data_IF_572495247565
#
_entry.id   IF_572495247565
#
_cell.length_a   1.000
_cell.length_b   1.000
_cell.length_c   1.000
_cell.angle_alpha   90.00
_cell.angle_beta   90.00
_cell.angle_gamma   90.00
#
_symmetry.space_group_name_H-M   'P 1'
#
loop_
_entity.id
_entity.type
_entity.pdbx_description
1 polymer ?
#
# COMPACT_ATOMS: atom_id res chain seq x y z
N UNK A 1 9.58 -8.98 -1.72
CA UNK A 1 9.75 -8.69 -2.76
C UNK A 1 10.29 -7.52 -3.24
N UNK A 2 11.10 -8.20 -4.53
CA UNK A 2 11.86 -6.81 -4.87
C UNK A 2 11.34 -6.07 -6.04
N UNK A 3 11.25 -4.58 -5.99
CA UNK A 3 10.63 -3.44 -6.65
C UNK A 3 11.50 -2.85 -7.77
N UNK A 4 11.38 -3.20 -9.24
CA UNK A 4 11.36 -3.01 -10.56
C UNK A 4 12.57 -1.57 -10.04
N UNK A 5 13.08 -0.87 -10.69
CA UNK A 5 13.71 0.43 -11.13
C UNK A 5 12.94 1.49 -11.82
N UNK A 6 11.59 1.13 -12.56
CA UNK A 6 10.98 2.17 -13.17
C UNK A 6 9.36 2.17 -11.77
N UNK A 7 9.44 1.38 -11.00
CA UNK A 7 8.09 2.17 -9.67
C UNK A 7 9.34 3.40 -8.71
N UNK A 8 10.20 3.13 -8.60
CA UNK A 8 11.11 4.82 -8.26
C UNK A 8 11.10 5.40 -9.28
N UNK A 9 11.26 5.41 -10.64
CA UNK A 9 11.35 6.86 -11.14
C UNK A 9 10.13 7.38 -11.46
N UNK A 10 8.88 6.73 -11.40
CA UNK A 10 7.53 6.53 -10.85
C UNK A 10 7.47 7.32 -10.08
N UNK A 11 7.71 7.45 -8.97
CA UNK A 11 7.31 7.86 -7.75
C UNK A 11 8.38 9.48 -8.12
N UNK A 12 9.61 8.98 -8.37
CA UNK A 12 10.49 10.42 -8.38
C UNK A 12 9.74 11.26 -9.06
N UNK A 13 9.51 10.76 -10.65
CA UNK A 13 8.50 12.23 -11.56
C UNK A 13 7.53 13.11 -10.87
N UNK A 14 6.63 11.94 -10.06
CA UNK A 14 5.74 12.84 -9.14
C UNK A 14 6.14 13.54 -8.37
N UNK A 15 7.11 12.88 -7.60
CA UNK A 15 7.60 14.17 -6.17
C UNK A 15 8.20 15.59 -6.89
N UNK A 16 8.96 15.67 -7.96
CA UNK A 16 9.00 16.62 -9.13
C UNK A 16 8.34 16.96 -9.32
N UNK A 17 7.21 17.11 -10.16
CA UNK A 17 5.71 17.63 -10.55
C UNK A 17 5.41 17.95 -8.77
N UNK A 18 5.11 17.63 -7.91
CA UNK A 18 4.45 17.84 -6.64
C UNK A 18 5.69 19.75 -6.38
N UNK A 19 7.06 19.16 -6.62
CA UNK A 19 8.15 20.29 -6.03
C UNK A 19 7.53 21.50 -6.79
N UNK A 20 7.56 21.08 -8.21
CA UNK A 20 7.52 21.93 -9.18
C UNK A 20 6.31 23.15 -8.93
N UNK A 21 5.16 21.98 -8.99
CA UNK A 21 3.60 22.89 -8.49
C UNK A 21 3.28 23.75 -7.31
N UNK A 22 4.06 23.04 -6.13
CA UNK A 22 4.05 23.64 -4.91
C UNK A 22 5.11 24.92 -4.70
N UNK A 23 6.49 24.70 -5.22
CA UNK A 23 7.55 25.21 -4.98
C UNK A 23 7.79 24.70 -3.38
N UNK A 24 7.86 23.58 -3.08
CA UNK A 24 8.59 23.34 -2.30
C UNK A 24 9.78 22.45 -2.43
N UNK A 25 10.80 22.52 -1.92
CA UNK A 25 12.25 21.59 -1.77
C UNK A 25 11.55 19.83 -2.33
N UNK A 26 12.39 19.89 -3.10
CA UNK A 26 12.07 18.36 -3.62
C UNK A 26 12.19 17.40 -2.63
N UNK A 27 13.37 17.65 -1.67
CA UNK A 27 13.55 16.59 -0.36
C UNK A 27 12.01 16.45 0.49
N UNK A 28 11.77 17.59 0.37
CA UNK A 28 9.95 17.06 1.19
C UNK A 28 9.06 16.94 0.61
N UNK A 29 8.90 17.24 -0.86
CA UNK A 29 8.24 16.16 -1.63
C UNK A 29 8.48 15.35 -1.96
N UNK A 30 9.47 14.40 -1.67
CA UNK A 30 10.50 13.01 -1.97
C UNK A 30 9.50 12.04 -0.60
N UNK A 31 9.80 13.08 0.84
CA UNK A 31 9.42 12.86 1.78
C UNK A 31 8.09 12.39 1.89
N UNK A 32 7.35 13.70 2.15
CA UNK A 32 5.86 13.60 1.87
C UNK A 32 4.96 13.26 0.71
N UNK A 33 5.42 13.26 -0.06
CA UNK A 33 4.60 12.12 -1.61
C UNK A 33 5.16 10.87 -2.14
N UNK A 34 6.05 10.28 -1.77
CA UNK A 34 6.06 8.83 -1.95
C UNK A 34 6.25 7.90 -1.28
N UNK A 35 6.02 6.61 -1.25
CA UNK A 35 6.84 5.43 -0.56
C UNK A 35 8.26 5.56 0.37
N UNK A 36 9.25 6.13 -0.36
CA UNK A 36 10.82 5.85 -0.08
C UNK A 36 11.24 5.80 1.13
N UNK A 37 10.71 6.39 1.83
CA UNK A 37 11.33 6.63 3.24
C UNK A 37 10.81 5.09 3.77
N UNK A 38 9.85 4.58 3.28
CA UNK A 38 8.84 3.10 4.32
C UNK A 38 9.68 1.93 3.86
N UNK A 39 10.39 2.14 1.98
CA UNK A 39 10.95 1.59 1.10
C UNK A 39 12.35 1.35 1.91
N UNK A 40 12.86 2.43 1.96
CA UNK A 40 14.46 2.18 2.30
C UNK A 40 14.27 1.73 4.40
N UNK A 41 13.38 1.07 4.51
CA UNK A 41 13.10 0.35 5.41
C UNK A 41 13.77 1.25 6.72
N UNK A 42 13.20 2.66 6.58
CA UNK A 42 13.27 3.83 8.17
C UNK A 42 12.29 3.88 8.88
N UNK A 43 11.31 2.90 8.75
CA UNK A 43 9.65 2.73 9.48
C UNK A 43 8.61 3.77 8.85
N UNK A 44 7.96 4.51 9.76
CA UNK A 44 6.64 4.69 9.36
C UNK A 44 6.81 6.69 10.27
N UNK A 45 7.46 6.78 11.41
CA UNK A 45 7.84 8.29 11.37
C UNK A 45 8.07 9.34 10.34
N UNK A 46 8.73 9.22 9.47
CA UNK A 46 8.68 10.25 8.65
C UNK A 46 9.80 11.32 8.79
N UNK A 47 10.43 10.94 9.36
CA UNK A 47 11.67 11.89 10.11
C UNK A 47 12.33 12.57 9.13
N UNK A 48 12.58 13.62 8.80
CA UNK A 48 13.49 14.57 7.91
C UNK A 48 15.04 14.50 8.47
N UNK A 49 14.96 14.34 9.88
CA UNK A 49 16.49 14.77 9.93
C UNK A 49 16.96 12.99 10.64
N UNK A 50 16.25 11.83 10.02
CA UNK A 50 16.58 10.34 10.10
C UNK A 50 18.30 10.03 9.09
N UNK A 51 19.18 9.73 10.20
CA UNK A 51 20.54 9.79 9.36
C UNK A 51 20.67 9.03 8.24
N UNK A 52 19.91 8.23 7.81
CA UNK A 52 19.81 7.56 6.83
C UNK A 52 18.97 7.90 5.41
N UNK A 53 17.71 8.89 5.79
CA UNK A 53 17.32 9.56 4.82
C UNK A 53 17.89 10.90 4.71
N UNK A 54 18.84 12.00 5.44
CA UNK A 54 19.98 12.55 4.67
C UNK A 54 21.05 12.07 4.51
N UNK A 55 21.66 10.70 4.35
CA UNK A 55 22.32 10.01 3.83
C UNK A 55 21.81 10.26 2.36
N UNK A 56 20.45 9.35 1.93
CA UNK A 56 19.90 9.42 0.62
C UNK A 56 19.61 10.79 0.22
N UNK A 57 19.54 11.88 0.78
CA UNK A 57 19.07 13.07 -0.16
C UNK A 57 21.23 13.61 -0.19
N UNK A 58 21.80 13.68 0.87
CA UNK A 58 22.98 13.88 0.14
C UNK A 58 23.86 13.47 -1.17
N UNK A 59 23.27 11.98 -0.85
CA UNK A 59 24.15 11.27 -2.04
C UNK A 59 22.98 11.58 -3.93
N UNK A 60 21.98 12.38 -3.63
CA UNK A 60 20.76 12.55 -4.75
C UNK A 60 21.53 13.99 -5.27
N UNK A 61 21.94 14.93 -4.09
CA UNK A 61 22.41 16.01 -4.85
C UNK A 61 23.47 15.60 -5.20
N UNK A 62 24.50 14.87 -5.14
CA UNK A 62 25.44 14.36 -5.61
C UNK A 62 25.79 13.99 -6.77
N UNK A 63 24.59 12.97 -7.29
CA UNK A 63 24.23 12.44 -8.20
C UNK A 63 23.77 12.67 -9.89
N UNK A 64 24.75 12.85 -10.61
CA UNK A 64 24.08 13.39 -12.03
C UNK A 64 22.78 12.42 -12.15
N UNK A 65 22.93 10.98 -11.91
CA UNK A 65 21.48 10.49 -12.45
C UNK A 65 20.69 10.31 -11.04
N UNK A 66 19.53 11.49 -10.98
CA UNK A 66 19.33 10.57 -9.56
C UNK A 66 18.02 10.11 -9.11
N UNK A 67 17.69 9.13 -10.12
CA UNK A 67 16.84 7.84 -10.22
C UNK A 67 17.71 6.51 -9.73
N UNK A 68 19.01 6.58 -10.98
CA UNK A 68 19.82 5.83 -10.58
C UNK A 68 20.20 5.54 -9.44
N UNK A 69 20.74 6.42 -8.50
CA UNK A 69 21.12 6.79 -7.19
C UNK A 69 19.98 6.27 -6.27
N UNK A 70 18.63 6.39 -6.87
CA UNK A 70 17.27 6.35 -5.73
C UNK A 70 17.41 4.88 -5.42
N UNK A 71 17.30 4.13 -6.97
CA UNK A 71 17.35 2.67 -6.87
C UNK A 71 18.37 2.10 -6.33
N UNK A 72 19.40 2.72 -6.06
CA UNK A 72 20.64 1.94 -6.34
C UNK A 72 20.53 2.21 -4.37
N UNK A 73 20.46 3.11 -3.96
CA UNK A 73 19.85 2.88 -2.43
C UNK A 73 18.59 2.27 -1.73
N UNK A 74 17.65 2.27 -2.48
CA UNK A 74 16.78 1.25 -2.59
C UNK A 74 17.77 -0.42 -2.60
N UNK A 75 18.07 -0.64 -3.30
CA UNK A 75 18.91 -1.87 -2.99
C UNK A 75 20.12 -1.88 -2.47
N UNK A 76 20.68 -0.95 -1.88
CA UNK A 76 21.39 -1.42 -0.45
C UNK A 76 20.59 -1.50 0.71
N UNK A 77 19.53 -0.84 0.97
CA UNK A 77 18.46 -0.78 2.26
C UNK A 77 17.70 -2.07 2.40
N UNK A 78 17.69 -2.88 1.20
CA UNK A 78 17.07 -4.30 1.60
C UNK A 78 17.31 -5.67 2.33
N UNK A 79 18.30 -5.13 3.41
CA UNK A 79 18.52 -6.24 4.42
C UNK A 79 18.05 -5.63 5.33
N UNK A 80 17.24 -4.84 5.50
CA UNK A 80 16.82 -4.40 6.99
C UNK A 80 15.77 -4.05 7.00
N UNK A 81 14.28 -4.18 5.96
CA UNK A 81 13.45 -4.03 6.15
C UNK A 81 12.72 -5.08 7.13
N UNK A 82 11.77 -4.24 8.18
CA UNK A 82 11.26 -5.53 9.52
C UNK A 82 9.60 -5.60 8.61
N UNK A 83 9.29 -7.04 8.52
CA UNK A 83 8.05 -6.78 8.54
C UNK A 83 6.96 -5.89 9.83
N UNK A 84 5.54 -5.66 9.17
CA UNK A 84 4.83 -5.06 10.14
C UNK A 84 4.58 -6.43 11.13
N UNK A 85 4.14 -6.11 12.10
CA UNK A 85 4.05 -6.52 13.66
C UNK A 85 2.82 -7.96 13.11
N UNK A 86 2.76 -8.36 12.67
CA UNK A 86 1.48 -9.58 11.95
C UNK A 86 1.56 -9.98 13.24
N UNK A 87 0.24 -10.82 13.77
CA UNK A 87 0.15 -12.26 14.51
C UNK A 87 -0.13 -12.94 14.36
N UNK A 88 -1.00 -13.24 12.81
CA UNK A 88 -1.15 -14.43 11.75
C UNK A 88 -1.12 -14.35 10.75
N UNK A 89 -1.05 -15.26 10.45
CA UNK A 89 -0.90 -15.54 8.38
C UNK A 89 -1.98 -16.32 8.13
N UNK A 90 -2.57 -16.49 7.22
CA UNK A 90 -3.47 -17.48 6.34
C UNK A 90 -3.68 -17.28 4.68
N UNK A 91 -2.83 -18.54 4.34
CA UNK A 91 -2.75 -18.01 2.56
C UNK A 91 -2.07 -16.45 2.07
N UNK A 92 -3.05 -15.77 1.95
CA UNK A 92 -3.18 -14.53 0.89
C UNK A 92 -3.48 -13.48 2.05
N UNK A 93 -4.06 -13.68 3.57
CA UNK A 93 -4.95 -12.58 4.18
C UNK A 93 -3.54 -12.93 5.73
N UNK A 94 -3.48 -11.89 6.61
CA UNK A 94 -2.96 -11.66 7.32
C UNK A 94 -3.66 -10.44 8.78
N UNK A 95 -3.89 -10.60 9.57
CA UNK A 95 -3.90 -9.56 10.05
C UNK A 95 -2.94 -9.35 11.73
N UNK A 96 -3.10 -7.95 12.06
CA UNK A 96 -2.01 -6.90 12.85
C UNK A 96 -2.98 -6.05 14.16
N UNK A 97 -2.58 -6.16 15.28
CA UNK A 97 -3.01 -5.14 15.26
C UNK A 97 -3.14 -3.93 15.72
N UNK A 98 -4.21 -2.74 16.30
CA UNK A 98 -4.04 -1.73 15.96
C UNK A 98 -4.64 -1.00 17.37
N UNK A 99 -3.59 -0.89 18.75
CA UNK A 99 -4.15 -0.36 19.66
C UNK A 99 -4.81 -1.24 20.09
N UNK A 100 -5.77 -1.03 21.72
CA UNK A 100 -6.33 -1.96 21.97
C UNK A 100 -8.08 -2.47 21.38
N UNK A 101 -8.29 -1.99 20.10
CA UNK A 101 -9.94 -2.44 19.77
C UNK A 101 -9.86 -2.40 18.64
N UNK A 102 -8.92 -2.27 17.38
CA UNK A 102 -8.50 -2.59 16.23
C UNK A 102 -7.34 -3.55 16.17
N UNK A 103 -8.08 -4.35 15.01
CA UNK A 103 -7.29 -4.93 14.31
C UNK A 103 -7.45 -4.93 12.64
N UNK A 104 -6.58 -5.02 12.40
CA UNK A 104 -5.97 -4.39 10.53
C UNK A 104 -5.76 -5.63 9.54
N UNK A 105 -6.92 -5.49 8.73
CA UNK A 105 -6.56 -6.64 7.45
C UNK A 105 -5.69 -6.54 6.48
N UNK A 106 -4.64 -6.97 6.03
CA UNK A 106 -4.14 -6.90 5.03
C UNK A 106 -4.00 -8.51 3.77
N UNK A 107 -3.59 -7.82 2.78
CA UNK A 107 -3.88 -9.01 1.73
C UNK A 107 -2.65 -8.74 0.74
N UNK A 108 -1.81 -10.02 0.84
CA UNK A 108 -0.99 -9.89 -0.03
C UNK A 108 -0.67 -11.29 -0.97
N UNK A 109 -0.26 -10.96 -1.95
CA UNK A 109 -0.28 -12.52 -2.98
C UNK A 109 0.82 -13.23 -2.79
N UNK A 110 0.55 -14.55 -2.03
CA UNK A 110 1.19 -15.71 -2.03
C UNK A 110 1.17 -16.78 -2.93
N UNK A 111 0.20 -16.60 -4.24
CA UNK A 111 0.12 -17.87 -4.72
C UNK A 111 1.76 -17.60 -5.99
N UNK A 112 1.92 -18.50 -6.13
CA UNK A 112 3.41 -19.53 -6.71
C UNK A 112 2.51 -20.05 -8.28
N UNK A 113 1.36 -20.28 -8.54
CA UNK A 113 1.46 -21.15 -9.88
C UNK A 113 0.41 -20.02 -11.17
N UNK A 114 1.00 -18.93 -10.44
CA UNK A 114 0.96 -17.75 -12.25
C UNK A 114 -0.87 -17.71 -12.07
N UNK A 115 -1.71 -18.06 -11.13
CA UNK A 115 -3.13 -17.36 -11.44
C UNK A 115 -3.06 -16.17 -10.38
N UNK A 116 -3.79 -15.44 -11.01
CA UNK A 116 -4.23 -13.94 -10.18
C UNK A 116 -4.60 -15.05 -8.54
N UNK A 117 -4.91 -13.87 -7.05
CA UNK A 117 -4.94 -14.54 -6.14
C UNK A 117 -6.37 -13.90 -6.10
N UNK A 118 -6.85 -13.16 -7.25
CA UNK A 118 -8.42 -13.12 -7.01
C UNK A 118 -9.02 -13.31 -8.10
N UNK A 119 -8.76 -14.29 -9.03
CA UNK A 119 -9.15 -14.65 -10.07
C UNK A 119 -10.75 -15.33 -9.69
N UNK A 120 -11.66 -16.15 -10.63
CA UNK A 120 -12.94 -16.91 -10.45
C UNK A 120 -12.89 -17.38 -9.37
N UNK A 121 -11.86 -18.83 -9.88
CA UNK A 121 -11.51 -20.17 -9.55
C UNK A 121 -10.51 -19.82 -7.98
N UNK A 122 -10.17 -19.02 -7.49
CA UNK A 122 -9.28 -18.80 -6.52
C UNK A 122 -9.87 -17.98 -5.45
N UNK A 123 -11.64 -17.88 -5.74
CA UNK A 123 -12.70 -17.35 -4.35
C UNK A 123 -12.28 -18.27 -3.31
N UNK A 124 -13.20 -19.46 -3.68
CA UNK A 124 -13.59 -20.41 -2.43
C UNK A 124 -12.32 -20.37 -1.94
N UNK A 125 -11.20 -20.42 -2.21
CA UNK A 125 -9.83 -20.75 -1.74
C UNK A 125 -9.55 -19.60 -0.76
N UNK A 126 -10.36 -18.41 -1.06
CA UNK A 126 -9.69 -16.68 -0.37
C UNK A 126 -10.89 -17.06 0.84
N UNK A 127 -12.28 -17.24 0.27
CA UNK A 127 -12.81 -17.13 1.67
C UNK A 127 -12.65 -18.50 2.28
N UNK A 128 -12.25 -19.46 2.59
CA UNK A 128 -11.82 -20.31 3.65
C UNK A 128 -10.70 -19.95 4.08
N UNK A 129 -9.29 -19.53 3.89
CA UNK A 129 -8.46 -18.35 4.32
C UNK A 129 -8.92 -17.36 4.88
N UNK A 130 -9.54 -16.73 4.64
CA UNK A 130 -10.74 -15.57 5.49
C UNK A 130 -11.40 -16.44 6.67
N UNK A 131 -12.03 -17.23 6.47
CA UNK A 131 -12.75 -17.92 7.72
C UNK A 131 -11.88 -18.48 8.97
N UNK A 132 -10.24 -19.69 8.18
CA UNK A 132 -9.84 -19.78 8.90
C UNK A 132 -8.65 -18.50 9.66
N UNK A 133 -8.62 -17.65 9.21
CA UNK A 133 -8.33 -16.53 10.09
C UNK A 133 -9.19 -16.08 10.81
N UNK A 134 -10.14 -16.02 10.61
CA UNK A 134 -11.41 -15.26 11.22
C UNK A 134 -11.57 -16.11 12.67
N UNK A 135 -11.46 -17.56 12.72
CA UNK A 135 -11.77 -18.55 13.43
C UNK A 135 -10.07 -18.10 14.39
N UNK A 136 -9.02 -18.37 14.31
CA UNK A 136 -7.68 -17.65 14.66
C UNK A 136 -8.03 -16.10 15.63
N UNK A 137 -8.61 -15.01 15.18
CA UNK A 137 -9.11 -13.92 15.34
C UNK A 137 -9.93 -14.25 16.86
N UNK A 138 -11.03 -14.97 16.42
CA UNK A 138 -12.37 -15.12 17.21
C UNK A 138 -11.59 -15.94 19.16
N UNK A 139 -10.25 -16.83 18.93
CA UNK A 139 -9.90 -17.09 19.63
C UNK A 139 -8.99 -16.31 20.74
N UNK A 140 -8.45 -15.21 20.21
CA UNK A 140 -7.37 -14.60 20.48
C UNK A 140 -7.31 -13.25 20.80
N UNK A 141 -8.69 -12.86 20.04
CA UNK A 141 -9.44 -11.08 20.17
C UNK A 141 -10.54 -11.16 20.65
N UNK A 142 -10.52 -9.58 21.28
CA UNK A 142 -11.25 -9.43 22.33
C UNK A 142 -13.19 -9.37 20.99
N UNK A 143 -14.20 -9.94 21.93
CA UNK A 143 -15.59 -9.63 21.03
C UNK A 143 -16.15 -8.51 20.30
N UNK A 144 -15.54 -7.28 20.89
CA UNK A 144 -16.00 -6.02 20.76
C UNK A 144 -14.85 -5.71 19.50
N UNK A 145 -13.47 -6.20 19.53
CA UNK A 145 -12.82 -6.00 18.40
C UNK A 145 -13.29 -5.06 16.98
N UNK A 146 -12.57 -4.53 16.60
CA UNK A 146 -13.27 -3.72 15.14
C UNK A 146 -11.93 -4.37 14.15
N UNK A 147 -12.71 -4.62 12.88
CA UNK A 147 -11.79 -4.69 11.72
C UNK A 147 -11.97 -3.48 11.20
N UNK A 148 -10.43 -3.38 10.56
CA UNK A 148 -10.14 -2.27 9.92
C UNK A 148 -9.28 -2.69 8.39
N UNK A 149 -9.57 -2.27 7.67
CA UNK A 149 -8.77 -2.63 6.33
C UNK A 149 -8.49 -1.02 5.14
N UNK A 150 -7.56 -0.87 4.56
CA UNK A 150 -7.25 0.23 3.99
C UNK A 150 -6.15 -0.22 2.47
N UNK A 151 -7.08 -0.11 1.40
CA UNK A 151 -6.75 -0.70 0.22
C UNK A 151 -7.43 0.23 -1.23
N UNK A 152 -6.80 0.02 -1.93
CA UNK A 152 -7.27 0.36 -3.43
C UNK A 152 -8.24 -0.89 -4.09
N UNK A 153 -7.15 -2.01 -3.24
CA UNK A 153 -8.38 -3.05 -3.96
C UNK A 153 -9.73 -3.40 -3.95
N UNK A 154 -10.02 -2.41 -2.78
CA UNK A 154 -11.53 -2.23 -2.28
C UNK A 154 -12.28 -1.99 -3.38
N UNK A 155 -11.95 -1.06 -4.42
CA UNK A 155 -12.45 -0.44 -5.58
C UNK A 155 -12.48 -2.08 -7.11
N UNK A 156 -12.14 -2.97 -6.64
CA UNK A 156 -12.44 -4.30 -7.66
C UNK A 156 -13.35 -5.13 -6.89
N UNK A 157 -14.36 -5.34 -7.32
CA UNK A 157 -15.47 -6.69 -7.69
C UNK A 157 -14.57 -7.57 -7.53
N UNK A 158 -13.55 -8.02 -7.25
CA UNK A 158 -13.20 -9.51 -7.53
C UNK A 158 -12.78 -9.17 -6.27
N UNK A 159 -12.41 -8.76 -5.58
CA UNK A 159 -11.55 -8.20 -4.02
C UNK A 159 -13.15 -7.95 -2.95
N UNK A 160 -13.67 -7.49 -3.53
CA UNK A 160 -15.41 -7.15 -2.37
C UNK A 160 -16.31 -8.20 -2.09
N UNK A 161 -15.89 -9.05 -2.96
CA UNK A 161 -17.28 -10.52 -2.77
C UNK A 161 -16.28 -11.51 -1.70
N UNK A 162 -15.06 -11.12 -1.14
CA UNK A 162 -14.27 -11.80 -0.21
C UNK A 162 -15.07 -11.44 0.81
N UNK A 163 -16.12 -10.53 1.67
CA UNK A 163 -16.26 -9.63 2.73
C UNK A 163 -17.38 -9.27 2.95
N UNK A 164 -18.39 -9.31 4.44
CA UNK A 164 -19.25 -8.62 4.61
C UNK A 164 -20.05 -7.57 3.92
N UNK A 165 -21.52 -7.66 3.62
CA UNK A 165 -21.94 -6.10 2.94
C UNK A 165 -21.54 -5.52 3.84
N UNK A 166 -21.71 -5.40 5.72
CA UNK A 166 -21.92 -4.25 6.41
C UNK A 166 -20.51 -3.72 6.48
N UNK A 167 -19.65 -4.58 6.04
CA UNK A 167 -18.38 -4.05 6.14
C UNK A 167 -18.11 -3.30 4.90
N UNK A 168 -18.56 -3.61 3.56
CA UNK A 168 -18.13 -2.75 2.34
C UNK A 168 -18.94 -1.47 2.54
N UNK A 169 -20.50 -1.70 3.15
CA UNK A 169 -21.13 -0.50 3.71
C UNK A 169 -20.09 0.57 3.78
N UNK A 170 -19.53 0.59 5.05
CA UNK A 170 -18.83 1.91 5.52
C UNK A 170 -17.42 2.65 4.44
N UNK A 171 -17.12 1.95 3.58
CA UNK A 171 -16.30 2.15 2.54
C UNK A 171 -16.27 3.48 2.27
N UNK A 172 -14.73 4.51 2.97
CA UNK A 172 -14.69 5.90 2.51
C UNK A 172 -13.42 6.12 2.08
N UNK A 173 -13.65 6.87 1.26
CA UNK A 173 -11.99 7.46 0.58
C UNK A 173 -11.18 8.15 1.69
N UNK A 174 -10.01 7.81 1.99
CA UNK A 174 -9.19 8.49 2.75
C UNK A 174 -8.82 9.57 1.68
N UNK A 175 -8.04 10.52 2.22
CA UNK A 175 -7.11 11.42 1.95
C UNK A 175 -6.07 10.51 1.22
N UNK A 176 -5.56 11.36 0.24
CA UNK A 176 -3.83 11.15 -0.38
C UNK A 176 -3.28 9.98 0.33
N UNK A 177 -2.53 8.94 0.45
CA UNK A 177 -2.04 8.05 1.59
C UNK A 177 -0.51 8.30 0.43
N UNK A 178 -0.54 9.51 -0.06
CA UNK A 178 1.09 9.23 -0.79
C UNK A 178 2.33 8.39 -0.09
N UNK A 179 2.21 8.90 0.98
CA UNK A 179 3.57 7.92 1.73
C UNK A 179 3.49 6.27 1.80
N UNK A 180 1.98 6.01 1.43
CA UNK A 180 1.80 4.74 1.93
C UNK A 180 1.59 3.61 0.48
N UNK A 181 1.91 2.38 0.71
CA UNK A 181 1.84 1.56 -0.38
C UNK A 181 0.88 1.14 -1.04
N UNK A 182 -0.91 1.04 -0.30
CA UNK A 182 -1.60 1.13 -1.08
C UNK A 182 -1.67 2.61 -2.40
N UNK A 183 -1.83 3.53 -2.22
CA UNK A 183 -1.52 4.31 -3.14
C UNK A 183 -0.92 3.31 -4.69
N UNK A 184 0.48 3.12 -4.30
CA UNK A 184 1.26 2.97 -5.09
C UNK A 184 1.22 1.42 -6.08
N UNK A 185 0.88 0.63 -5.01
CA UNK A 185 0.62 -1.11 -5.68
C UNK A 185 -0.19 -1.18 -6.18
N UNK A 186 -1.25 0.09 -6.79
CA UNK A 186 -2.04 -0.77 -8.30
C UNK A 186 -0.75 -0.01 -9.64
N UNK A 187 0.14 0.51 -9.60
CA UNK A 187 1.24 0.12 -10.72
C UNK A 187 2.21 -1.23 -10.55
N UNK A 188 1.83 -2.30 -9.56
CA UNK A 188 2.69 -2.91 -9.11
C UNK A 188 2.17 -4.62 -9.84
N UNK A 189 2.62 -5.21 -10.73
CA UNK A 189 2.22 -6.78 -10.92
C UNK A 189 2.84 -7.64 -9.95
N UNK A 190 2.58 -8.95 -9.72
CA UNK A 190 2.61 -9.91 -8.65
C UNK A 190 4.36 -9.79 -8.44
N UNK A 191 5.13 -9.24 -9.54
CA UNK A 191 6.40 -10.02 -9.91
C UNK A 191 7.65 -8.67 -9.58
N UNK A 192 6.46 -7.53 -8.95
CA UNK A 192 7.12 -6.45 -8.67
C UNK A 192 7.42 -5.28 -10.06
N UNK A 193 7.41 -5.48 -11.08
CA UNK A 193 7.08 -4.62 -12.17
C UNK A 193 6.12 -3.88 -12.10
N UNK A 194 6.20 -2.32 -13.12
CA UNK A 194 5.36 -1.52 -13.30
C UNK A 194 4.88 -2.01 -14.33
N UNK A 195 3.49 -2.02 -14.17
CA UNK A 195 2.62 -2.03 -15.51
C UNK A 195 2.62 -1.08 -16.51
N UNK A 196 2.79 -1.24 -17.40
CA UNK A 196 2.80 0.31 -18.18
C UNK A 196 2.04 0.34 -19.01
N UNK A 197 0.34 -0.27 -19.07
CA UNK A 197 -1.06 0.06 -19.00
C UNK A 197 -1.14 1.24 -18.44
N UNK A 198 -0.62 1.53 -16.84
CA UNK A 198 -1.17 2.13 -16.39
C UNK A 198 -0.65 3.97 -15.98
N UNK A 199 1.02 3.24 -16.27
CA UNK A 199 1.73 4.43 -16.36
C UNK A 199 1.61 5.53 -17.13
N UNK A 200 1.55 5.34 -18.59
CA UNK A 200 1.24 6.60 -19.50
C UNK A 200 -0.20 7.58 -19.02
N UNK A 201 -1.15 6.46 -18.63
CA UNK A 201 -2.44 7.43 -18.38
C UNK A 201 -2.46 8.51 -17.23
N UNK A 202 -2.08 7.57 -16.01
CA UNK A 202 -1.25 8.84 -14.72
C UNK A 202 -0.39 9.75 -15.23
N UNK A 203 0.91 9.67 -15.74
CA UNK A 203 1.85 11.11 -16.50
C UNK A 203 1.11 11.53 -17.12
N UNK A 204 0.13 11.38 -18.27
CA UNK A 204 -0.35 12.34 -18.64
C UNK A 204 -1.77 12.98 -17.67
N UNK A 205 -2.78 12.61 -16.69
CA UNK A 205 -2.57 13.32 -15.90
C UNK A 205 -1.96 13.85 -14.70
N UNK A 206 -1.08 13.69 -14.82
CA UNK A 206 0.31 14.41 -13.89
C UNK A 206 0.56 15.73 -14.56
N UNK A 207 0.87 15.43 -15.72
CA UNK A 207 1.31 16.54 -16.63
C UNK A 207 0.12 17.88 -16.80
N UNK A 208 -1.32 17.53 -16.51
CA UNK A 208 -2.37 18.18 -16.66
C UNK A 208 -2.44 19.01 -15.38
N UNK A 209 -1.79 18.68 -14.34
CA UNK A 209 -2.54 19.48 -13.26
C UNK A 209 -1.64 20.93 -12.87
N UNK A 210 -2.49 21.87 -12.40
CA UNK A 210 -2.46 23.30 -12.06
C UNK A 210 -2.04 23.38 -10.14
N UNK A 211 -2.49 22.41 -9.57
CA UNK A 211 -2.37 22.13 -7.94
C UNK A 211 -2.48 21.20 -7.57
N UNK A 212 -2.22 21.02 -6.31
CA UNK A 212 -2.12 20.31 -5.54
C UNK A 212 -3.52 19.13 -5.13
N UNK A 213 -4.44 20.38 -5.27
CA UNK A 213 -5.66 19.39 -4.91
C UNK A 213 -6.33 18.31 -5.68
N UNK A 214 -5.45 18.19 -7.38
CA UNK A 214 -6.17 16.93 -8.23
C UNK A 214 -5.06 16.18 -7.97
N UNK A 215 -3.95 16.20 -7.27
CA UNK A 215 -2.78 14.89 -7.56
C UNK A 215 -3.76 13.56 -7.11
N UNK A 216 -4.29 13.40 -6.43
CA UNK A 216 -4.83 11.99 -6.10
C UNK A 216 -5.98 11.74 -6.87
N UNK A 217 -6.44 12.19 -8.07
CA UNK A 217 -7.03 12.17 -9.18
C UNK A 217 -6.59 11.19 -10.33
N UNK A 218 -4.88 11.60 -10.17
CA UNK A 218 -4.27 11.09 -11.04
C UNK A 218 -4.12 9.79 -10.87
N UNK A 219 -4.01 8.76 -9.92
CA UNK A 219 -4.22 7.46 -9.52
C UNK A 219 -5.54 7.20 -10.07
N UNK A 220 -5.20 5.54 -10.22
CA UNK A 220 -6.08 4.85 -11.30
C UNK A 220 -7.37 4.44 -10.28
N UNK A 221 -7.02 3.93 -8.86
CA UNK A 221 -8.06 3.39 -7.74
C UNK A 221 -7.73 4.88 -6.54
N UNK A 222 -8.68 4.82 -5.97
CA UNK A 222 -8.81 5.66 -4.28
C UNK A 222 -8.35 4.78 -3.67
N UNK A 223 -7.68 5.27 -2.45
CA UNK A 223 -7.75 4.46 -1.49
C UNK A 223 -8.75 4.45 -0.44
N UNK A 224 -9.44 3.25 -0.30
CA UNK A 224 -11.28 3.28 0.82
C UNK A 224 -10.25 2.64 1.79
N UNK A 225 -10.80 3.12 2.69
CA UNK A 225 -10.83 2.40 4.23
C UNK A 225 -12.28 1.77 4.78
N UNK A 226 -12.43 1.03 5.17
CA UNK A 226 -13.57 -0.03 5.82
C UNK A 226 -13.15 -0.23 6.78
N UNK A 227 -14.44 0.01 7.88
CA UNK A 227 -14.72 -0.34 9.49
C UNK A 227 -15.64 -1.28 9.84
N UNK A 228 -16.04 -1.95 10.37
CA UNK A 228 -16.70 -3.13 10.81
C UNK A 228 -16.67 -3.71 12.09
N UNK A 229 -17.43 -3.96 12.85
CA UNK A 229 -17.53 -5.28 14.18
C UNK A 229 -16.62 -6.56 13.81
N UNK A 230 -15.85 -6.38 14.59
CA UNK A 230 -15.60 -8.48 14.07
C UNK A 230 -16.66 -9.05 14.30
N UNK A 231 -17.82 -9.15 14.94
CA UNK A 231 -19.34 -10.47 14.73
C UNK A 231 -19.44 -9.71 13.38
N UNK A 232 -19.34 -8.83 12.82
CA UNK A 232 -19.81 -9.01 10.97
C UNK A 232 -19.29 -9.85 10.02
N UNK A 233 -18.03 -10.16 10.67
CA UNK A 233 -16.79 -11.54 9.86
C UNK A 233 -17.25 -12.64 10.31
N UNK A 234 -17.52 -12.60 11.83
CA UNK A 234 -17.75 -14.00 12.06
C UNK A 234 -19.40 -14.96 11.49
N UNK A 235 -20.46 -13.79 11.93
CA UNK A 235 -21.49 -14.15 10.96
C UNK A 235 -21.64 -14.56 9.39
N UNK A 236 -20.50 -13.65 8.53
CA UNK A 236 -20.36 -14.23 7.14
C UNK A 236 -19.78 -15.47 7.25
N UNK A 237 -19.35 -15.68 8.09
CA UNK A 237 -18.33 -16.85 7.96
C UNK A 237 -18.66 -18.03 8.91
N UNK A 238 -19.96 -17.95 9.40
CA UNK A 238 -20.63 -19.24 10.34
C UNK A 238 -19.91 -19.18 11.56
N UNK A 239 -19.07 -18.40 12.11
CA UNK A 239 -18.28 -18.87 12.77
C UNK A 239 -18.90 -18.27 14.19
#
# INVERSE_FOLDING_TARGET
MTYSKQFFDLQFHFASSVAALSGMPLASALLDYTNFYVRFGLGREFDATHPAWREYLNGLERSTNQEDWTFSFYRACLQDVRPPSVIASVGCFSYARLGSDYIRLHFQNTETEGHSPLALERREHRLAELQTLFSMVLQSERPQARVVGTSWLYNLTAYRRLFPEAYLATAAVTGPRFRNMPLWGQFLDRHGAVKQGLVAPFLRQLANQSSLDGLSQCFPFQVLELEAPVSAFYDFHGL
#
